data_IF_592359475491
#
_entry.id   IF_592359475491
#
_cell.length_a   1.000
_cell.length_b   1.000
_cell.length_c   1.000
_cell.angle_alpha   90.00
_cell.angle_beta   90.00
_cell.angle_gamma   90.00
#
_symmetry.space_group_name_H-M   'P 1'
#
loop_
_entity.id
_entity.type
_entity.pdbx_description
1 polymer ?
#
# COMPACT_ATOMS: atom_id res chain seq x y z
N UNK A 1 -26.56 -6.23 -24.32
CA UNK A 1 -26.69 -7.49 -23.44
C UNK A 1 -25.73 -7.21 -22.08
N UNK A 2 -25.60 -6.91 -21.01
CA UNK A 2 -24.78 -6.81 -20.14
C UNK A 2 -24.16 -8.05 -20.08
N UNK A 3 -23.03 -8.81 -20.69
CA UNK A 3 -23.20 -9.77 -20.21
C UNK A 3 -22.24 -10.55 -19.15
N UNK A 4 -21.93 -9.95 -18.31
CA UNK A 4 -21.58 -10.33 -16.93
C UNK A 4 -21.53 -9.34 -15.83
N UNK A 5 -22.38 -9.18 -14.71
CA UNK A 5 -22.44 -8.05 -13.56
C UNK A 5 -21.41 -8.79 -12.76
N UNK A 6 -20.39 -7.70 -12.13
CA UNK A 6 -19.09 -7.92 -11.24
C UNK A 6 -19.68 -6.91 -10.05
N UNK A 7 -18.37 -7.43 -9.12
CA UNK A 7 -18.40 -6.35 -7.64
C UNK A 7 -17.16 -6.95 -7.44
N UNK A 8 -16.61 -6.22 -6.55
CA UNK A 8 -15.33 -6.71 -5.64
C UNK A 8 -14.73 -5.32 -4.38
N UNK A 9 -14.73 -6.20 -3.49
CA UNK A 9 -14.11 -4.98 -2.63
C UNK A 9 -13.19 -3.83 -2.69
N UNK A 10 -13.14 -3.00 -2.08
CA UNK A 10 -12.43 -1.77 -2.23
C UNK A 10 -11.85 -1.67 -0.35
N UNK A 11 -10.35 -2.09 -0.45
CA UNK A 11 -9.99 -2.07 0.73
C UNK A 11 -9.51 0.09 0.95
N UNK A 12 -10.10 0.05 2.41
CA UNK A 12 -9.91 1.92 2.20
C UNK A 12 -9.63 1.91 3.74
N UNK A 13 -8.66 2.69 4.62
CA UNK A 13 -8.39 2.50 5.77
C UNK A 13 -9.11 3.73 6.05
N UNK A 14 -9.62 4.31 7.26
CA UNK A 14 -9.78 5.40 7.56
C UNK A 14 -9.45 6.70 7.42
N UNK A 15 -8.46 6.89 6.88
CA UNK A 15 -7.87 8.14 6.59
C UNK A 15 -7.61 8.47 5.30
N UNK A 16 -8.30 7.37 4.30
CA UNK A 16 -7.97 7.19 3.31
C UNK A 16 -6.61 7.08 2.61
N UNK A 17 -5.66 6.68 3.07
CA UNK A 17 -4.29 6.43 2.94
C UNK A 17 -3.74 5.19 2.76
N UNK A 18 -3.11 4.49 2.24
CA UNK A 18 -2.65 2.94 2.09
C UNK A 18 -1.96 2.93 3.81
N UNK A 19 -1.76 1.75 3.63
CA UNK A 19 -0.42 1.45 4.63
C UNK A 19 0.44 1.07 4.18
N UNK A 20 1.39 1.76 4.28
CA UNK A 20 2.89 1.01 3.05
C UNK A 20 3.80 1.20 4.21
N UNK A 21 5.08 0.33 4.09
CA UNK A 21 5.75 0.13 5.32
C UNK A 21 6.18 -0.97 6.18
N UNK A 22 7.66 -0.87 6.55
CA UNK A 22 8.54 -2.29 7.63
C UNK A 22 7.15 -2.18 8.36
N UNK A 23 6.80 -3.74 9.13
CA UNK A 23 5.90 -3.74 10.68
C UNK A 23 6.84 -3.67 11.36
N UNK A 24 6.39 -2.75 12.73
CA UNK A 24 6.82 -2.49 13.62
C UNK A 24 6.96 -3.24 14.66
N UNK A 25 6.85 -4.67 14.56
CA UNK A 25 6.95 -5.76 15.37
C UNK A 25 7.55 -7.10 14.88
N UNK A 26 8.26 -6.91 13.40
CA UNK A 26 8.84 -8.15 12.59
C UNK A 26 9.48 -7.00 11.62
N UNK A 27 11.11 -7.56 11.19
CA UNK A 27 11.94 -6.70 10.75
C UNK A 27 11.54 -7.56 9.50
N UNK A 28 11.05 -8.16 8.90
CA UNK A 28 10.98 -8.74 7.40
C UNK A 28 9.54 -8.73 7.36
N UNK A 29 8.89 -8.26 7.69
CA UNK A 29 7.04 -8.02 7.29
C UNK A 29 7.31 -6.56 7.11
N UNK A 30 6.02 -6.48 5.91
CA UNK A 30 5.88 -5.44 5.09
C UNK A 30 4.40 -5.10 4.63
N UNK A 31 4.23 -3.99 4.91
CA UNK A 31 2.51 -3.70 4.85
C UNK A 31 2.73 -3.05 3.26
N UNK A 32 1.51 -3.16 2.68
CA UNK A 32 1.49 -2.48 0.96
C UNK A 32 -0.18 -2.59 0.84
N UNK A 33 -1.15 -2.24 1.28
CA UNK A 33 -2.60 -2.51 1.28
C UNK A 33 -3.19 -0.42 1.83
N UNK A 34 -4.40 -0.63 1.07
CA UNK A 34 -5.21 0.30 1.57
C UNK A 34 -5.79 1.70 1.06
N UNK A 35 -5.58 0.88 -0.39
CA UNK A 35 -5.03 1.62 -1.73
C UNK A 35 -6.34 2.42 -1.91
N UNK A 36 -7.92 1.60 -1.44
CA UNK A 36 -9.12 2.02 -2.02
C UNK A 36 -9.28 1.91 -3.87
N UNK A 37 -9.96 3.16 -4.02
CA UNK A 37 -10.21 3.12 -5.58
C UNK A 37 -8.44 3.31 -6.32
N UNK A 38 -7.90 3.82 -5.87
CA UNK A 38 -6.90 4.13 -6.60
C UNK A 38 -5.68 2.90 -6.72
N UNK A 39 -6.06 1.50 -6.21
CA UNK A 39 -4.78 0.31 -6.29
C UNK A 39 -4.68 0.49 -7.94
N UNK A 40 -5.51 0.62 -8.31
CA UNK A 40 -4.79 0.33 -9.84
C UNK A 40 -3.63 1.28 -10.18
N UNK A 41 -3.65 2.36 -9.98
CA UNK A 41 -3.04 3.86 -10.31
C UNK A 41 -1.84 3.34 -9.65
N UNK A 42 -1.74 3.06 -8.55
CA UNK A 42 -0.81 3.31 -7.04
C UNK A 42 -0.04 2.23 -7.13
N UNK A 43 -0.61 0.60 -8.18
CA UNK A 43 0.34 -0.31 -7.69
C UNK A 43 1.46 -0.32 -7.73
N UNK A 44 2.06 0.19 -9.06
CA UNK A 44 3.47 0.30 -9.71
C UNK A 44 4.36 1.24 -8.72
N UNK A 45 4.00 2.18 -8.34
CA UNK A 45 4.96 3.22 -7.28
C UNK A 45 4.93 2.36 -5.90
N UNK A 46 3.77 2.03 -5.74
CA UNK A 46 3.69 1.42 -4.39
C UNK A 46 5.35 -0.17 -4.19
N UNK A 47 4.70 -0.58 -5.55
CA UNK A 47 5.39 -2.17 -5.90
C UNK A 47 7.41 -1.03 -5.59
N UNK A 48 7.62 -0.18 -6.32
CA UNK A 48 8.82 0.73 -6.99
C UNK A 48 9.06 0.27 -4.92
N UNK A 49 8.29 1.29 -4.31
CA UNK A 49 8.77 1.82 -2.73
C UNK A 49 8.85 0.60 -1.87
N UNK A 50 8.33 -0.36 -2.00
CA UNK A 50 8.41 -1.67 -0.91
C UNK A 50 10.10 -2.13 -1.98
N UNK A 51 10.13 -2.30 -3.09
CA UNK A 51 11.19 -3.08 -3.65
C UNK A 51 12.49 -2.33 -2.54
N UNK A 52 12.62 -0.76 -2.52
CA UNK A 52 13.75 0.03 -1.85
C UNK A 52 13.48 -0.08 -0.45
N UNK A 53 12.74 -0.84 0.42
CA UNK A 53 12.30 -0.35 1.68
C UNK A 53 12.98 -2.03 2.13
N UNK A 54 12.88 -3.05 1.12
CA UNK A 54 12.75 -4.62 1.39
C UNK A 54 14.94 -4.97 1.63
N UNK A 55 15.21 -4.25 0.06
CA UNK A 55 16.53 -4.08 0.20
C UNK A 55 17.34 -3.25 0.61
N UNK A 56 16.51 -1.95 1.56
CA UNK A 56 17.33 -1.18 2.27
C UNK A 56 18.27 -0.03 1.57
N UNK A 57 17.34 0.32 0.49
CA UNK A 57 17.89 1.29 -0.33
C UNK A 57 17.25 2.46 -0.03
N UNK A 58 17.70 3.56 -0.56
CA UNK A 58 17.02 5.44 -0.39
C UNK A 58 15.79 5.27 -1.52
N UNK A 59 14.55 5.63 -1.42
CA UNK A 59 13.56 5.86 -1.76
C UNK A 59 13.12 7.17 -2.16
N UNK A 60 12.37 7.94 -3.29
CA UNK A 60 12.40 8.78 -3.64
C UNK A 60 10.72 9.47 -2.87
N UNK A 61 10.23 8.26 -2.21
CA UNK A 61 8.80 8.46 -1.67
C UNK A 61 9.12 8.34 -0.09
N UNK A 62 9.14 9.31 0.78
CA UNK A 62 9.02 8.88 1.93
C UNK A 62 7.85 7.95 2.63
N UNK A 63 8.09 6.42 3.62
CA UNK A 63 7.24 6.17 3.39
C UNK A 63 6.02 6.55 5.16
N UNK A 64 7.22 7.41 5.56
CA UNK A 64 6.29 8.38 7.08
C UNK A 64 5.02 8.31 7.18
N UNK A 65 4.13 9.18 5.88
CA UNK A 65 2.67 9.04 6.10
C UNK A 65 2.12 8.23 5.85
N UNK A 66 2.22 6.69 5.44
CA UNK A 66 1.85 5.86 5.11
C UNK A 66 1.99 4.69 6.30
N UNK A 67 2.41 4.65 7.45
CA UNK A 67 3.26 3.52 8.23
C UNK A 67 1.99 2.91 8.81
N UNK A 68 1.62 1.71 8.77
CA UNK A 68 1.17 1.19 9.67
C UNK A 68 0.69 1.87 11.27
N UNK A 69 1.63 2.18 11.80
CA UNK A 69 2.03 2.75 13.45
C UNK A 69 1.13 4.32 13.42
N UNK A 70 0.60 4.71 12.20
CA UNK A 70 -0.11 5.99 11.97
C UNK A 70 -1.43 6.06 12.84
N UNK A 71 -1.77 4.88 13.29
CA UNK A 71 -3.45 4.54 14.26
C UNK A 71 -3.13 4.19 15.78
#
# INVERSE_FOLDING_TARGET
TVEREWMGHRPVLWDSKPAIGRSSHHDTVFYAFGHGHLGLSLGAVTGRLIADLVEGRPSDIDPAPFRADRF
#
